data_IF_590152164694
#
_entry.id   IF_590152164694
#
_cell.length_a   1.000
_cell.length_b   1.000
_cell.length_c   1.000
_cell.angle_alpha   90.00
_cell.angle_beta   90.00
_cell.angle_gamma   90.00
#
_symmetry.space_group_name_H-M   'P 1'
#
loop_
_entity.id
_entity.type
_entity.pdbx_description
1 polymer ?
#
# COMPACT_ATOMS: atom_id res chain seq x y z
N UNK A 1 -19.49 -70.27 -20.28
CA UNK A 1 -18.61 -69.90 -19.12
C UNK A 1 -19.15 -68.57 -19.16
N UNK A 2 -19.74 -67.58 -18.87
CA UNK A 2 -19.77 -65.79 -18.81
C UNK A 2 -18.85 -65.57 -17.82
N UNK A 3 -17.19 -65.28 -18.50
CA UNK A 3 -16.72 -64.51 -17.06
C UNK A 3 -17.38 -62.57 -16.64
N UNK A 4 -17.71 -62.49 -15.82
CA UNK A 4 -18.04 -61.22 -15.39
C UNK A 4 -17.10 -60.40 -14.92
N UNK A 5 -16.81 -59.09 -15.93
CA UNK A 5 -15.50 -58.43 -15.67
C UNK A 5 -16.53 -57.63 -14.56
N UNK A 6 -16.25 -57.60 -13.16
CA UNK A 6 -16.54 -56.10 -12.26
C UNK A 6 -16.08 -55.09 -12.87
N UNK A 7 -16.67 -54.42 -13.12
CA UNK A 7 -15.96 -53.15 -13.72
C UNK A 7 -15.98 -51.92 -12.54
N UNK A 8 -14.77 -51.53 -11.94
CA UNK A 8 -14.77 -51.03 -10.62
C UNK A 8 -14.86 -49.47 -10.56
N UNK A 9 -15.97 -48.57 -10.90
CA UNK A 9 -15.69 -47.08 -10.33
C UNK A 9 -14.78 -46.66 -9.58
N UNK A 10 -13.53 -45.98 -10.32
CA UNK A 10 -12.51 -45.31 -9.30
C UNK A 10 -13.39 -43.76 -9.44
N UNK A 11 -14.29 -43.33 -8.67
CA UNK A 11 -14.63 -42.11 -8.35
C UNK A 11 -13.40 -41.18 -7.99
N UNK A 12 -12.81 -40.32 -9.25
CA UNK A 12 -11.77 -39.76 -9.13
C UNK A 12 -12.14 -38.60 -8.24
N UNK A 13 -12.11 -38.38 -6.77
CA UNK A 13 -12.33 -37.13 -5.85
C UNK A 13 -11.59 -35.57 -6.67
N UNK A 14 -11.67 -34.74 -7.15
CA UNK A 14 -11.32 -33.34 -7.85
C UNK A 14 -11.09 -32.79 -6.66
N UNK A 15 -10.09 -32.65 -5.49
CA UNK A 15 -9.68 -31.93 -4.51
C UNK A 15 -9.41 -29.81 -5.42
N UNK A 16 -10.70 -29.48 -5.08
CA UNK A 16 -10.58 -27.97 -5.56
C UNK A 16 -9.75 -27.76 -4.45
N UNK A 17 -8.23 -27.17 -4.95
CA UNK A 17 -7.05 -26.76 -4.32
C UNK A 17 -7.98 -25.41 -4.69
N UNK A 18 -8.46 -24.70 -2.99
CA UNK A 18 -8.56 -23.69 -2.71
C UNK A 18 -7.00 -23.02 -2.77
N UNK A 19 -7.07 -21.79 -3.87
CA UNK A 19 -5.85 -21.15 -4.27
C UNK A 19 -6.14 -20.21 -3.09
N UNK A 20 -5.83 -19.78 -2.30
CA UNK A 20 -6.26 -19.00 -1.31
C UNK A 20 -4.73 -18.16 -2.11
N UNK A 21 -5.01 -16.81 -2.77
CA UNK A 21 -4.25 -15.62 -3.26
C UNK A 21 -3.76 -15.38 -1.94
N UNK A 22 -2.22 -15.81 -2.67
CA UNK A 22 -1.15 -15.42 -1.60
C UNK A 22 -0.96 -13.96 -1.50
N UNK A 23 -1.36 -13.27 -0.37
CA UNK A 23 -1.25 -11.33 0.32
C UNK A 23 -0.14 -11.30 -0.91
N UNK A 24 -0.50 -10.20 -1.85
CA UNK A 24 0.08 -9.81 -3.07
C UNK A 24 1.44 -9.48 -2.68
N UNK A 25 2.70 -10.50 -3.14
CA UNK A 25 4.39 -10.28 -3.01
C UNK A 25 4.43 -8.66 -3.30
N UNK A 26 5.59 -8.20 -2.48
CA UNK A 26 5.79 -7.12 -2.70
C UNK A 26 6.76 -6.51 -4.09
N UNK A 27 5.81 -5.65 -4.46
CA UNK A 27 6.13 -5.70 -5.82
C UNK A 27 7.30 -4.25 -6.15
N UNK A 28 7.47 -3.52 -4.96
CA UNK A 28 8.79 -2.97 -5.47
C UNK A 28 9.28 -2.71 -3.73
N UNK A 29 10.58 -2.93 -3.61
CA UNK A 29 11.70 -3.06 -2.70
C UNK A 29 12.38 -1.78 -2.47
N UNK A 30 12.80 -1.34 -1.24
CA UNK A 30 13.79 -0.10 -0.69
C UNK A 30 14.51 -1.00 0.21
N UNK A 31 16.13 -0.91 0.56
CA UNK A 31 16.66 -1.04 1.38
C UNK A 31 16.99 0.27 2.37
N UNK A 32 17.14 -0.01 3.16
CA UNK A 32 17.14 1.43 4.38
C UNK A 32 18.34 1.94 4.46
N UNK A 33 18.55 3.04 4.23
CA UNK A 33 20.40 3.52 3.92
C UNK A 33 20.55 4.11 5.61
N UNK A 34 21.54 4.62 5.60
CA UNK A 34 22.20 5.61 6.56
C UNK A 34 20.87 6.83 7.16
N UNK A 35 20.54 7.04 7.80
CA UNK A 35 19.87 8.56 7.93
C UNK A 35 18.14 8.46 7.08
N UNK A 36 17.81 7.49 6.74
CA UNK A 36 16.27 7.08 6.39
C UNK A 36 15.56 7.28 7.56
N UNK A 37 14.20 7.95 7.35
CA UNK A 37 12.74 7.72 8.04
C UNK A 37 11.89 7.75 6.69
N UNK A 38 10.71 7.77 7.43
CA UNK A 38 9.77 7.15 6.17
C UNK A 38 9.83 8.75 5.46
N UNK A 39 9.12 9.76 5.85
CA UNK A 39 9.06 10.74 5.06
C UNK A 39 9.85 10.72 3.95
N UNK A 40 11.29 10.52 4.52
CA UNK A 40 12.54 11.04 3.32
C UNK A 40 12.76 9.75 2.37
N UNK A 41 12.46 8.37 2.93
CA UNK A 41 12.32 7.75 2.07
C UNK A 41 10.76 7.78 0.91
N UNK A 42 10.22 8.15 1.72
CA UNK A 42 8.82 8.58 0.73
C UNK A 42 8.79 9.62 -0.28
N UNK A 43 9.68 10.86 0.01
CA UNK A 43 9.96 11.83 -1.03
C UNK A 43 10.67 11.31 -1.81
N UNK A 44 11.91 10.26 -1.76
CA UNK A 44 12.43 9.82 -2.61
C UNK A 44 12.17 8.39 -3.42
N UNK A 45 11.64 8.10 -2.88
CA UNK A 45 10.98 6.59 -3.87
C UNK A 45 9.55 7.35 -4.40
N UNK A 46 8.75 8.56 -4.02
CA UNK A 46 7.73 8.91 -4.73
C UNK A 46 6.38 8.11 -3.87
N UNK A 47 6.34 7.60 -2.90
CA UNK A 47 5.20 6.60 -2.27
C UNK A 47 4.28 7.34 -1.30
N UNK A 48 3.19 7.34 -1.08
CA UNK A 48 2.35 7.98 0.46
C UNK A 48 2.99 7.32 1.69
N UNK A 49 3.38 8.29 2.41
CA UNK A 49 4.27 8.04 3.63
C UNK A 49 2.95 7.29 4.51
N UNK A 50 1.48 7.59 4.60
CA UNK A 50 0.74 6.17 4.78
C UNK A 50 0.69 4.80 4.32
N UNK A 51 0.39 5.09 2.86
CA UNK A 51 1.11 3.69 2.49
C UNK A 51 2.03 2.92 2.55
N UNK A 52 3.47 3.58 2.50
CA UNK A 52 4.52 3.02 3.03
C UNK A 52 4.41 2.44 4.36
N UNK A 53 3.43 3.45 5.37
CA UNK A 53 3.07 2.39 6.42
C UNK A 53 2.42 1.09 6.32
N UNK A 54 1.47 1.48 5.99
CA UNK A 54 0.61 0.72 5.88
C UNK A 54 1.14 -1.09 5.10
N UNK A 55 1.58 -0.75 3.66
CA UNK A 55 2.00 -2.10 3.12
C UNK A 55 3.37 -2.57 4.23
N UNK A 56 3.88 -2.34 5.08
CA UNK A 56 5.09 -2.87 5.92
C UNK A 56 3.98 -2.92 7.41
N UNK A 57 2.52 -3.01 7.73
CA UNK A 57 2.14 -3.09 8.81
C UNK A 57 2.83 -4.48 9.50
N UNK A 58 3.15 -4.30 10.75
CA UNK A 58 3.64 -5.04 11.55
C UNK A 58 5.27 -5.38 11.78
N UNK A 59 5.83 -4.54 10.56
CA UNK A 59 7.52 -3.97 10.27
C UNK A 59 7.68 -2.92 10.28
N UNK A 60 6.92 -2.23 10.11
CA UNK A 60 7.52 -0.06 10.29
C UNK A 60 6.38 -0.45 11.48
N UNK A 61 6.44 0.89 12.55
CA UNK A 61 5.76 0.83 13.34
C UNK A 61 4.73 2.80 12.92
N UNK A 62 4.07 2.93 13.26
CA UNK A 62 3.51 4.27 13.07
C UNK A 62 4.19 5.35 13.09
N UNK A 63 5.10 5.43 14.21
CA UNK A 63 5.81 6.69 14.17
C UNK A 63 7.53 6.37 13.54
N UNK A 64 7.56 5.34 13.11
CA UNK A 64 8.66 5.13 11.66
C UNK A 64 9.98 5.46 12.40
N UNK A 65 10.18 4.79 13.88
CA UNK A 65 11.30 4.95 14.68
C UNK A 65 11.83 3.56 14.92
N UNK A 66 11.66 2.74 13.94
CA UNK A 66 12.32 1.29 13.88
C UNK A 66 13.01 0.79 12.85
N UNK A 67 13.17 1.61 11.92
CA UNK A 67 14.14 1.47 10.56
C UNK A 67 15.55 1.04 11.45
N UNK A 68 15.91 0.30 10.49
CA UNK A 68 17.38 -0.07 10.80
C UNK A 68 18.30 -0.19 9.18
N UNK A 69 19.40 0.20 9.05
CA UNK A 69 20.05 0.44 7.88
C UNK A 69 20.43 -1.24 7.40
N UNK A 70 20.30 -1.74 5.85
CA UNK A 70 19.78 -2.83 5.40
C UNK A 70 18.61 -3.51 5.68
N UNK A 71 17.51 -3.12 6.18
CA UNK A 71 16.39 -3.45 6.29
C UNK A 71 15.45 -3.31 4.60
N UNK A 72 15.02 -4.53 4.20
CA UNK A 72 14.52 -4.57 3.43
C UNK A 72 12.93 -4.15 2.89
N UNK A 73 12.20 -2.81 3.08
CA UNK A 73 10.61 -2.85 3.16
C UNK A 73 10.26 -2.24 1.84
N UNK A 74 8.66 -2.91 1.96
CA UNK A 74 8.27 -2.27 1.17
C UNK A 74 7.61 -1.37 0.40
N UNK A 75 7.63 -1.20 -0.84
CA UNK A 75 7.28 0.45 -1.25
C UNK A 75 5.81 0.21 -1.61
N UNK A 76 5.43 -1.15 -2.23
CA UNK A 76 3.83 -1.46 -2.55
C UNK A 76 3.71 -2.72 -3.05
N UNK A 77 2.46 -3.43 -2.65
CA UNK A 77 1.60 -4.20 -2.89
C UNK A 77 0.67 -4.23 -4.44
N UNK A 78 0.13 -4.78 -4.52
CA UNK A 78 -1.15 -5.09 -5.51
C UNK A 78 -2.25 -4.53 -4.90
N UNK A 79 -2.94 -3.66 -5.64
CA UNK A 79 -4.20 -2.72 -5.01
C UNK A 79 -3.49 -1.56 -4.44
N UNK A 80 -2.55 -1.66 -3.71
CA UNK A 80 -1.20 -0.31 -2.71
C UNK A 80 -0.21 -0.15 -3.20
N UNK A 81 -0.77 0.76 -4.40
CA UNK A 81 0.50 1.64 -5.10
C UNK A 81 0.06 3.11 -5.27
N UNK A 82 -0.35 3.70 -4.41
CA UNK A 82 -0.99 5.21 -5.26
C UNK A 82 -0.28 6.12 -6.19
N UNK A 83 -0.75 6.46 -6.70
CA UNK A 83 0.06 7.21 -7.86
C UNK A 83 -1.21 7.99 -8.77
N UNK A 84 -0.93 9.21 -8.88
CA UNK A 84 0.46 10.55 -7.99
C UNK A 84 0.24 10.60 -6.73
N UNK A 85 1.49 11.25 -6.47
CA UNK A 85 1.56 12.10 -4.75
C UNK A 85 1.82 12.88 -4.81
N UNK A 86 1.42 13.64 -3.72
CA UNK A 86 2.28 15.05 -3.60
C UNK A 86 3.56 15.31 -2.29
N UNK A 87 4.16 16.05 -2.14
CA UNK A 87 4.71 15.81 -1.10
C UNK A 87 4.46 17.74 -0.19
N UNK A 88 3.89 17.58 0.81
CA UNK A 88 3.68 18.37 1.43
C UNK A 88 4.88 19.57 1.57
N UNK A 89 4.69 20.99 1.60
CA UNK A 89 5.59 21.59 1.45
C UNK A 89 5.02 22.66 2.75
N UNK A 90 5.87 24.13 3.12
CA UNK A 90 5.92 24.88 3.92
C UNK A 90 4.10 25.93 3.82
N UNK A 91 3.06 25.97 4.75
CA UNK A 91 2.22 26.93 4.32
C UNK A 91 1.33 25.98 3.62
N UNK A 92 1.25 24.41 2.90
CA UNK A 92 -0.12 23.71 2.49
C UNK A 92 -1.09 23.87 3.24
N UNK A 93 -2.15 23.24 2.73
CA UNK A 93 -2.99 22.78 3.62
C UNK A 93 -4.06 21.86 2.46
N UNK A 94 -4.57 20.71 3.21
CA UNK A 94 -5.29 20.01 2.50
C UNK A 94 -6.08 20.44 1.05
N UNK A 95 -7.14 21.70 1.48
CA UNK A 95 -7.43 22.11 0.00
C UNK A 95 -6.34 22.33 -0.54
N UNK A 96 -5.61 23.29 -0.14
CA UNK A 96 -4.63 23.41 -1.33
C UNK A 96 -4.05 22.24 -2.03
N UNK A 97 -3.88 21.31 -1.59
CA UNK A 97 -3.34 19.72 -2.21
C UNK A 97 -4.30 19.41 -2.97
N UNK A 98 -5.55 19.26 -2.44
CA UNK A 98 -6.86 18.62 -3.07
C UNK A 98 -6.93 19.80 -4.48
N UNK A 99 -7.16 21.03 -4.63
CA UNK A 99 -7.23 21.33 -5.17
C UNK A 99 -6.02 21.55 -6.43
N UNK A 100 -4.89 21.54 -5.86
CA UNK A 100 -3.82 21.33 -6.97
C UNK A 100 -3.41 20.10 -7.55
N UNK A 101 -4.26 18.94 -6.86
CA UNK A 101 -4.58 17.64 -7.65
C UNK A 101 -5.67 17.40 -8.67
N UNK A 102 -6.37 18.54 -8.16
CA UNK A 102 -7.71 18.06 -8.88
C UNK A 102 -8.38 16.54 -8.05
N UNK A 103 -8.82 16.63 -7.18
CA UNK A 103 -9.41 15.99 -6.24
C UNK A 103 -9.84 16.59 -5.19
N UNK A 104 -11.16 15.72 -4.67
CA UNK A 104 -11.79 16.93 -3.82
C UNK A 104 -11.25 16.88 -2.52
N UNK A 105 -11.65 17.51 -1.18
CA UNK A 105 -11.31 17.24 -0.37
C UNK A 105 -11.32 15.97 0.87
N UNK A 106 -12.71 15.23 0.74
CA UNK A 106 -12.87 13.96 0.86
C UNK A 106 -12.43 12.83 0.39
N UNK A 107 -11.75 13.45 -1.24
CA UNK A 107 -10.75 12.63 -1.40
C UNK A 107 -9.62 12.15 -1.14
N UNK A 108 -8.99 13.33 -0.46
CA UNK A 108 -8.04 13.48 0.01
C UNK A 108 -7.73 12.73 1.06
N UNK A 109 -8.70 12.79 2.31
CA UNK A 109 -8.57 12.15 3.54
C UNK A 109 -9.00 10.59 3.14
N UNK A 110 -9.80 10.25 2.20
CA UNK A 110 -10.03 8.87 2.53
C UNK A 110 -9.00 8.52 1.35
N UNK A 111 -8.12 8.73 0.53
CA UNK A 111 -6.87 8.40 0.39
C UNK A 111 -5.13 8.81 1.32
N UNK A 112 -5.88 9.26 2.42
CA UNK A 112 -5.18 9.30 3.48
C UNK A 112 -5.03 9.47 4.67
N UNK A 113 -6.01 8.42 5.32
CA UNK A 113 -6.39 7.69 6.16
C UNK A 113 -5.99 8.14 7.63
N UNK A 114 -4.22 8.40 7.70
CA UNK A 114 -3.61 9.04 8.88
C UNK A 114 -3.81 10.68 8.47
N UNK A 115 -4.35 11.35 7.72
CA UNK A 115 -5.04 12.85 8.30
C UNK A 115 -6.19 12.86 8.78
N UNK A 116 -6.46 13.89 9.88
CA UNK A 116 -7.75 13.86 10.57
C UNK A 116 -8.65 14.64 9.92
N UNK A 117 -9.72 14.52 10.30
CA UNK A 117 -10.86 15.06 9.80
C UNK A 117 -10.80 16.67 9.19
N UNK A 118 -10.18 17.36 10.32
CA UNK A 118 -9.54 19.02 10.41
C UNK A 118 -8.60 19.46 9.24
N UNK A 119 -8.18 18.07 9.00
CA UNK A 119 -6.59 18.10 8.71
C UNK A 119 -5.35 19.11 9.54
N UNK A 120 -5.85 19.02 11.01
CA UNK A 120 -4.86 19.66 11.87
C UNK A 120 -3.59 19.14 12.11
N UNK A 121 -3.41 17.61 11.67
CA UNK A 121 -2.26 17.06 11.60
C UNK A 121 -0.92 17.19 10.39
N UNK A 122 -1.69 17.71 9.45
CA UNK A 122 -0.67 18.13 8.49
C UNK A 122 0.67 18.66 8.52
N UNK A 123 1.68 17.86 8.56
CA UNK A 123 3.26 18.51 8.65
C UNK A 123 4.38 18.36 7.27
N UNK A 124 4.84 19.97 7.26
CA UNK A 124 6.20 19.33 5.77
C UNK A 124 7.24 17.86 5.78
N UNK A 125 7.14 17.53 3.92
CA UNK A 125 7.65 16.54 3.94
C UNK A 125 6.74 15.37 3.85
N UNK A 126 5.70 15.35 5.00
CA UNK A 126 4.60 13.89 4.75
C UNK A 126 4.51 14.40 2.76
N UNK A 127 3.82 13.17 2.47
CA UNK A 127 4.05 12.18 0.96
C UNK A 127 2.40 12.06 0.78
N UNK A 128 1.47 12.90 0.19
CA UNK A 128 0.06 12.27 0.19
C UNK A 128 -0.19 11.90 -1.07
N UNK A 129 -1.35 10.67 -0.94
CA UNK A 129 -1.55 9.98 -2.08
C UNK A 129 -2.56 10.85 -2.67
N UNK A 130 -2.82 11.20 -3.71
CA UNK A 130 -3.18 12.20 -4.33
C UNK A 130 -4.44 11.61 -5.61
N UNK A 131 -4.40 9.94 -6.01
CA UNK A 131 -4.81 9.35 -7.12
C UNK A 131 -6.40 9.52 -7.33
N UNK A 132 -6.86 10.33 -8.40
CA UNK A 132 -8.14 10.62 -8.49
C UNK A 132 -9.33 8.99 -8.45
N UNK A 133 -10.25 9.09 -8.56
CA UNK A 133 -11.37 8.10 -8.79
C UNK A 133 -11.05 6.78 -10.05
N UNK A 134 -11.04 5.75 -9.83
CA UNK A 134 -11.10 4.85 -10.80
C UNK A 134 -12.41 5.09 -11.50
N UNK A 135 -12.13 6.16 -12.62
CA UNK A 135 -13.78 6.25 -13.44
C UNK A 135 -13.48 4.92 -14.66
N UNK A 136 -14.37 4.04 -14.02
CA UNK A 136 -14.68 2.89 -14.82
C UNK A 136 -15.89 3.22 -16.46
#
# INVERSE_FOLDING_TARGET
MLAFVKLTIFTVLALASGVVAQPPPCLRTYEVKAGDFCDKISVEQGVSTYQLAAVNAGIVNALCTNLWVGQIICLAREGLDCSPVIKVVMLDTCESIATAAGITFERLLANNPNLNADCSNLYPDEVLCVEPPVTS
#
